data_IF_290184800927
#
_entry.id   IF_290184800927
#
_cell.length_a   1.000
_cell.length_b   1.000
_cell.length_c   1.000
_cell.angle_alpha   90.00
_cell.angle_beta   90.00
_cell.angle_gamma   90.00
#
_symmetry.space_group_name_H-M   'P 1'
#
loop_
_entity.id
_entity.type
_entity.pdbx_description
1 polymer ?
#
# COMPACT_ATOMS: atom_id res chain seq x y z
N UNK A 1 4.46 -14.06 8.32
CA UNK A 1 4.67 -12.89 8.40
C UNK A 1 2.84 -12.79 9.04
N UNK A 2 2.59 -11.43 9.59
CA UNK A 2 1.46 -11.68 10.85
C UNK A 2 0.80 -10.16 9.97
N UNK A 3 1.65 -9.63 9.48
CA UNK A 3 0.97 -8.21 8.72
C UNK A 3 -0.42 -8.47 7.92
N UNK A 4 -1.70 -8.19 8.07
CA UNK A 4 -2.80 -8.03 7.15
C UNK A 4 -3.07 -6.31 7.16
N UNK A 5 -3.43 -6.80 5.36
CA UNK A 5 -4.45 -5.52 4.96
C UNK A 5 -5.88 -5.37 5.11
N UNK A 6 -6.12 -4.91 6.11
CA UNK A 6 -7.41 -4.60 6.50
C UNK A 6 -8.58 -3.57 5.99
N UNK A 7 -8.26 -2.89 5.34
CA UNK A 7 -9.49 -1.76 5.16
C UNK A 7 -9.08 -0.94 4.14
N UNK A 8 -9.31 -1.38 3.10
CA UNK A 8 -8.67 -0.41 1.93
C UNK A 8 -9.62 0.85 1.28
N UNK A 9 -9.60 2.16 1.36
CA UNK A 9 -10.54 3.07 1.29
C UNK A 9 -9.62 3.75 -0.37
N UNK A 10 -10.81 3.87 -1.39
CA UNK A 10 -10.41 4.42 -2.49
C UNK A 10 -11.41 5.76 -2.69
N UNK A 11 -10.53 6.61 -3.52
CA UNK A 11 -11.35 7.82 -3.81
C UNK A 11 -10.87 8.29 -4.87
N UNK A 12 -11.66 8.90 -5.54
CA UNK A 12 -11.04 9.43 -7.07
C UNK A 12 -11.18 10.98 -6.64
N UNK A 13 -9.78 11.75 -6.79
CA UNK A 13 -9.76 13.21 -6.36
C UNK A 13 -9.00 14.13 -7.09
N UNK A 14 -9.05 15.16 -8.02
CA UNK A 14 -8.78 15.61 -8.99
C UNK A 14 -8.64 14.91 -10.37
N UNK A 15 -9.19 13.83 -10.24
CA UNK A 15 -9.81 13.28 -11.72
C UNK A 15 -8.14 11.33 -11.32
N UNK A 16 -7.59 11.41 -10.42
CA UNK A 16 -7.00 10.49 -10.09
C UNK A 16 -7.52 10.03 -8.68
N UNK A 17 -6.89 8.38 -8.53
CA UNK A 17 -6.97 7.16 -7.49
C UNK A 17 -6.06 8.18 -6.35
N UNK A 18 -6.72 8.21 -5.39
CA UNK A 18 -5.95 8.23 -4.01
C UNK A 18 -6.40 6.89 -3.47
N UNK A 19 -5.43 6.06 -2.61
CA UNK A 19 -6.15 5.07 -1.70
C UNK A 19 -5.23 5.06 -1.00
N UNK A 20 -6.03 4.98 0.27
CA UNK A 20 -5.34 4.55 1.70
C UNK A 20 -5.88 2.91 2.24
N UNK A 21 -5.22 2.76 3.08
CA UNK A 21 -4.86 0.94 3.30
C UNK A 21 -4.28 0.64 4.69
N UNK A 22 -5.37 0.02 5.63
CA UNK A 22 -4.91 0.21 6.79
C UNK A 22 -3.95 -1.33 7.10
N UNK A 23 -2.37 -1.27 7.78
CA UNK A 23 -2.47 -2.16 8.19
C UNK A 23 -1.60 -2.92 9.52
N UNK A 24 -2.57 -4.36 9.56
CA UNK A 24 -2.44 -4.18 10.83
C UNK A 24 -1.21 -5.59 11.29
N UNK A 25 -0.88 -5.67 12.67
CA UNK A 25 -0.05 -6.34 12.86
C UNK A 25 -0.89 -7.29 13.93
N UNK A 26 -0.53 -8.92 13.47
CA UNK A 26 -1.61 -9.27 14.11
C UNK A 26 -0.81 -10.14 15.32
N UNK A 27 0.52 -10.32 14.89
CA UNK A 27 1.42 -10.78 16.19
C UNK A 27 1.92 -10.23 17.01
N UNK A 28 2.09 -10.52 17.98
CA UNK A 28 3.27 -9.72 19.57
C UNK A 28 4.41 -8.90 19.08
N UNK A 29 5.03 -9.77 17.96
CA UNK A 29 6.53 -8.63 17.99
C UNK A 29 6.25 -7.63 16.92
N UNK A 30 7.20 -6.74 16.83
CA UNK A 30 7.45 -5.25 16.13
C UNK A 30 7.94 -5.82 14.72
N UNK A 31 7.12 -5.78 13.91
CA UNK A 31 7.98 -5.81 12.35
C UNK A 31 8.30 -4.46 12.00
N UNK A 32 9.31 -4.81 10.67
CA UNK A 32 9.47 -3.47 9.45
C UNK A 32 8.82 -4.16 8.35
N UNK A 33 7.85 -3.48 7.83
CA UNK A 33 6.92 -3.55 6.22
C UNK A 33 7.73 -2.65 5.20
N UNK A 34 8.36 -3.25 4.17
CA UNK A 34 8.79 -2.38 3.33
C UNK A 34 7.22 -2.72 1.78
N UNK A 35 6.87 -1.37 2.04
CA UNK A 35 5.82 -1.78 0.89
C UNK A 35 6.04 -0.59 -0.23
N UNK A 36 5.07 -0.88 -1.15
CA UNK A 36 5.04 0.05 -2.76
C UNK A 36 3.58 0.24 -2.87
N UNK A 37 3.06 1.00 -3.80
CA UNK A 37 1.93 0.60 -4.62
C UNK A 37 2.13 0.75 -6.17
N UNK A 38 1.91 -0.06 -6.84
CA UNK A 38 1.67 -0.64 -8.19
C UNK A 38 0.14 0.51 -8.85
N UNK A 39 0.52 1.08 -10.10
CA UNK A 39 -0.78 1.63 -10.27
C UNK A 39 -1.16 1.11 -11.63
N UNK A 40 -2.08 0.83 -12.45
CA UNK A 40 -2.12 0.15 -13.16
C UNK A 40 -3.60 0.78 -14.07
N UNK A 41 -3.15 0.54 -15.79
CA UNK A 41 -4.62 0.87 -16.36
C UNK A 41 -5.50 0.06 -16.58
N UNK A 42 -6.56 0.43 -17.11
CA UNK A 42 -7.73 -0.55 -17.28
C UNK A 42 -7.43 -2.20 -17.67
N UNK A 43 -6.27 -2.08 -18.85
CA UNK A 43 -5.71 -3.60 -18.91
C UNK A 43 -4.98 -4.19 -18.21
N UNK A 44 -4.23 -3.55 -17.34
CA UNK A 44 -3.22 -4.32 -16.39
C UNK A 44 -2.22 -3.66 -16.64
N UNK A 45 -1.73 -2.44 -17.48
CA UNK A 45 -0.75 -2.31 -17.72
C UNK A 45 -0.26 -1.29 -16.71
N UNK A 46 1.18 -1.36 -16.28
CA UNK A 46 1.78 -0.33 -15.56
C UNK A 46 1.16 1.17 -16.09
N UNK A 47 0.92 2.09 -15.06
CA UNK A 47 1.08 3.12 -15.06
C UNK A 47 2.46 4.13 -14.54
N UNK A 48 3.37 4.87 -15.01
CA UNK A 48 4.10 5.44 -14.19
C UNK A 48 5.06 4.36 -14.09
N UNK A 49 6.51 5.07 -13.38
CA UNK A 49 7.58 4.95 -13.44
C UNK A 49 7.89 3.70 -11.57
N UNK A 50 6.23 2.88 -11.45
CA UNK A 50 6.45 3.00 -10.35
C UNK A 50 7.11 3.64 -9.37
N UNK A 51 6.95 3.22 -7.70
CA UNK A 51 7.14 3.85 -6.72
C UNK A 51 8.28 2.75 -5.78
N UNK A 52 9.00 4.21 -5.70
CA UNK A 52 10.09 3.22 -4.84
C UNK A 52 9.70 2.80 -3.23
N UNK A 53 10.32 1.87 -2.98
CA UNK A 53 9.82 1.05 -1.56
C UNK A 53 10.01 1.87 -0.69
N UNK A 54 9.09 1.53 0.09
CA UNK A 54 8.70 2.69 1.86
C UNK A 54 8.77 1.55 2.62
N UNK A 55 9.07 2.23 3.58
CA UNK A 55 9.64 1.26 4.93
C UNK A 55 8.94 1.87 6.54
N UNK A 56 8.33 1.10 6.76
CA UNK A 56 7.06 1.99 8.35
C UNK A 56 7.72 0.44 9.15
N UNK A 57 7.72 0.53 10.40
CA UNK A 57 7.90 -0.14 11.61
C UNK A 57 6.10 -0.16 11.99
N UNK A 58 5.42 -1.38 12.22
CA UNK A 58 4.20 -1.89 12.44
C UNK A 58 4.60 -2.35 13.82
N UNK A 59 4.39 -1.82 15.09
CA UNK A 59 4.58 -2.17 16.31
C UNK A 59 3.25 -3.54 16.38
N UNK A 60 4.16 -4.43 17.39
CA UNK A 60 3.05 -5.63 17.51
C UNK A 60 1.78 -5.58 17.96
N UNK A 61 0.64 -6.26 17.67
CA UNK A 61 -1.16 -5.59 17.65
C UNK A 61 -0.90 -4.23 17.17
N UNK A 62 -0.04 -3.58 16.68
CA UNK A 62 -0.67 -2.26 16.21
C UNK A 62 -0.80 -2.19 15.10
N UNK A 63 -1.06 -0.77 14.31
CA UNK A 63 -1.96 -0.72 12.93
C UNK A 63 -0.92 0.54 12.53
N UNK A 64 -1.23 0.46 11.29
CA UNK A 64 -0.69 1.79 10.83
C UNK A 64 -1.57 2.18 9.05
N UNK A 65 -1.78 3.57 8.97
CA UNK A 65 -2.53 3.27 7.69
C UNK A 65 -1.33 3.82 6.73
N UNK A 66 -1.44 3.57 5.38
CA UNK A 66 -0.66 3.70 4.17
C UNK A 66 -0.93 4.46 3.02
N UNK A 67 -1.09 5.37 2.76
CA UNK A 67 -1.70 6.46 1.58
C UNK A 67 -1.05 6.55 0.20
N UNK A 68 -1.32 6.24 -0.92
CA UNK A 68 -0.94 6.90 -1.80
C UNK A 68 -1.96 7.60 -3.43
N UNK A 69 -1.05 8.51 -3.70
CA UNK A 69 -1.97 8.92 -5.00
C UNK A 69 -1.42 8.46 -5.88
N UNK A 70 -2.41 7.94 -7.42
CA UNK A 70 -1.79 7.72 -8.71
C UNK A 70 -1.03 9.01 -9.54
N UNK A 71 -0.32 8.43 -10.68
CA UNK A 71 0.42 9.47 -10.91
C UNK A 71 -0.18 10.08 -12.27
N UNK A 72 -1.31 9.37 -12.69
CA UNK A 72 -2.13 10.27 -13.63
C UNK A 72 -3.50 9.47 -13.75
N UNK A 73 -4.36 10.32 -14.42
CA UNK A 73 -5.50 9.92 -14.38
C UNK A 73 -6.13 8.63 -14.72
N UNK A 74 -4.77 8.10 -15.64
CA UNK A 74 -4.88 6.99 -16.45
C UNK A 74 -4.84 5.44 -15.56
N UNK A 75 -4.40 5.31 -14.34
CA UNK A 75 -4.60 4.92 -13.32
C UNK A 75 -5.86 4.65 -13.09
N UNK A 76 -6.39 3.26 -13.09
CA UNK A 76 -8.20 2.80 -13.08
C UNK A 76 -7.48 1.58 -12.05
N UNK A 77 -6.64 1.45 -11.13
CA UNK A 77 -6.15 -0.18 -10.30
C UNK A 77 -4.99 0.21 -9.97
N UNK A 78 -5.01 -0.78 -8.92
CA UNK A 78 -3.66 -0.51 -8.28
C UNK A 78 -3.41 -2.26 -7.51
N UNK A 79 -1.81 -2.34 -7.35
CA UNK A 79 -1.55 -3.63 -6.11
C UNK A 79 -0.61 -3.20 -5.08
N UNK A 80 -1.14 -3.38 -4.10
CA UNK A 80 -0.13 -2.88 -2.83
C UNK A 80 1.08 -4.46 -2.76
N UNK A 81 2.41 -3.91 -3.25
CA UNK A 81 3.06 -4.82 -2.62
C UNK A 81 3.88 -4.91 -1.31
N UNK A 82 4.48 -5.57 -0.47
CA UNK A 82 4.84 -5.58 0.63
C UNK A 82 6.08 -6.99 0.83
N UNK A 83 6.75 -6.52 1.78
CA UNK A 83 7.81 -7.15 2.02
C UNK A 83 8.28 -7.17 3.68
N UNK A 84 7.83 -7.86 4.31
CA UNK A 84 7.89 -8.06 5.69
C UNK A 84 9.16 -8.71 6.21
N UNK A 85 9.67 -8.02 6.88
CA UNK A 85 11.23 -8.15 7.56
C UNK A 85 11.22 -9.14 8.68
N UNK A 86 11.50 -10.27 8.74
CA UNK A 86 11.50 -11.03 10.17
C UNK A 86 12.81 -11.01 10.89
N UNK A 87 12.26 -11.63 11.72
CA UNK A 87 13.97 -11.38 13.07
C UNK A 87 13.42 -12.39 13.91
#
# INVERSE_FOLDING_TARGET
>A
NNIAVREIRIVRKNDVLVVQADMANMGRSDRTVFYRFRWLDNVGNQVGDGESWKQMAVLGLGQQTVKSVAPTSAAQDFRIEMNVETR
#
